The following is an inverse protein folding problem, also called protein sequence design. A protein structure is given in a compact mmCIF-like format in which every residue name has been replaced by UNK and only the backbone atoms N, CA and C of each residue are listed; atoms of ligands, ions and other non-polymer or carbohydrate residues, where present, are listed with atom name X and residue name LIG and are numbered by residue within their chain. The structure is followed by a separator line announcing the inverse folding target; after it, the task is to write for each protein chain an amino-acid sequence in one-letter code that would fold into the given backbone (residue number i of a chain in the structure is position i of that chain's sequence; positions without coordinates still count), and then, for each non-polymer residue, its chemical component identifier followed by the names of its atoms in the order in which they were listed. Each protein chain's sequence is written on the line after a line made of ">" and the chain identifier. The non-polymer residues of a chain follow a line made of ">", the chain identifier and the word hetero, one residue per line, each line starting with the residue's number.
data_IF_034544655530
#
_entry.id   IF_034544655530
#
_cell.length_a   1.000
_cell.length_b   1.000
_cell.length_c   1.000
_cell.angle_alpha   90.00
_cell.angle_beta   90.00
_cell.angle_gamma   90.00
#
_symmetry.space_group_name_H-M   'P 1'
#
loop_
_entity.id
_entity.type
_entity.pdbx_description
1 polymer ?
#
# COMPACT_ATOMS: atom_id res chain seq x y z
N UNK A 1 5.98 8.94 -2.57
CA UNK A 1 5.39 9.58 -1.88
C UNK A 1 4.30 10.37 -2.58
N UNK A 2 4.72 11.24 -3.33
CA UNK A 2 4.10 12.00 -4.31
C UNK A 2 2.43 10.85 -5.04
N UNK A 3 2.98 9.25 -5.57
CA UNK A 3 2.58 8.79 -6.41
C UNK A 3 0.98 8.49 -5.48
N UNK A 4 1.50 7.83 -3.65
CA UNK A 4 0.52 7.85 -2.97
C UNK A 4 -0.82 8.85 -3.04
N UNK A 5 -0.17 10.02 -2.97
CA UNK A 5 -1.20 11.24 -2.53
C UNK A 5 -1.76 11.07 -4.10
N UNK A 6 -1.28 10.93 -5.19
CA UNK A 6 -1.88 11.37 -6.69
C UNK A 6 -3.29 9.99 -6.38
N UNK A 7 -2.84 8.74 -5.83
CA UNK A 7 -3.78 7.99 -6.08
C UNK A 7 -4.82 7.74 -5.15
N UNK A 8 -4.46 8.53 -3.98
CA UNK A 8 -5.93 8.93 -2.62
C UNK A 8 -6.82 9.86 -3.19
N UNK A 9 -6.29 11.06 -4.29
CA UNK A 9 -7.12 12.04 -4.83
C UNK A 9 -8.01 11.26 -5.88
N UNK A 10 -7.19 10.52 -6.97
CA UNK A 10 -8.37 9.85 -7.78
C UNK A 10 -9.40 8.73 -7.04
N UNK A 11 -8.82 8.61 -5.72
CA UNK A 11 -9.60 7.11 -5.07
C UNK A 11 -10.60 8.37 -4.11
N UNK A 12 -10.41 8.98 -4.13
CA UNK A 12 -12.10 10.67 -3.45
C UNK A 12 -12.61 10.96 -4.30
N UNK A 13 -11.94 10.92 -5.63
CA UNK A 13 -12.65 11.87 -6.70
C UNK A 13 -13.57 10.58 -7.25
N UNK A 14 -13.44 9.20 -7.71
CA UNK A 14 -13.98 8.11 -7.98
C UNK A 14 -15.07 7.96 -7.28
N UNK A 15 -14.96 7.74 -5.68
CA UNK A 15 -15.82 7.61 -4.92
C UNK A 15 -16.98 8.90 -4.72
N UNK A 16 -16.69 9.82 -4.60
CA UNK A 16 -17.40 11.42 -4.86
C UNK A 16 -18.42 11.03 -5.99
N UNK A 17 -18.00 10.75 -7.51
CA UNK A 17 -18.48 10.54 -8.68
C UNK A 17 -19.37 9.42 -8.47
N UNK A 18 -18.92 7.98 -7.49
CA UNK A 18 -20.22 7.15 -7.45
C UNK A 18 -21.13 7.06 -6.25
N UNK A 19 -20.89 8.75 -5.55
CA UNK A 19 -21.84 8.85 -3.97
C UNK A 19 -22.12 7.61 -3.15
N UNK A 20 -20.27 7.22 -3.23
CA UNK A 20 -20.10 5.99 -2.06
C UNK A 20 -18.94 6.68 -1.01
N UNK A 21 -18.82 5.89 -0.46
CA UNK A 21 -17.65 6.21 1.32
C UNK A 21 -16.90 4.77 1.00
N UNK A 22 -15.89 4.89 1.55
CA UNK A 22 -14.98 3.56 1.68
C UNK A 22 -14.06 4.09 2.94
N UNK A 23 -13.86 2.72 3.49
CA UNK A 23 -12.38 2.62 4.69
C UNK A 23 -11.39 2.61 3.79
N UNK A 24 -10.19 3.59 3.74
CA UNK A 24 -9.25 3.02 3.45
C UNK A 24 -7.60 2.76 4.46
N UNK A 25 -6.71 1.94 3.78
CA UNK A 25 -5.64 1.56 4.95
C UNK A 25 -4.41 1.89 3.78
N UNK A 26 -3.16 2.55 4.38
CA UNK A 26 -2.40 2.52 3.71
C UNK A 26 -1.24 2.08 4.66
N UNK A 27 -0.43 0.88 4.38
CA UNK A 27 0.44 -0.12 4.82
C UNK A 27 1.84 0.11 4.37
N UNK A 28 2.82 0.49 5.12
CA UNK A 28 4.42 0.31 5.31
C UNK A 28 5.11 -0.40 5.89
N UNK A 29 6.21 -0.74 5.29
CA UNK A 29 7.44 -1.22 6.41
C UNK A 29 8.02 -0.71 7.35
N UNK A 30 8.01 0.63 7.03
CA UNK A 30 8.75 1.67 7.77
C UNK A 30 8.20 2.59 8.61
N UNK A 31 8.20 2.53 9.66
CA UNK A 31 7.80 3.99 10.54
C UNK A 31 8.44 5.00 10.09
N UNK A 32 9.58 5.14 9.93
CA UNK A 32 10.26 6.87 8.88
C UNK A 32 8.93 7.06 8.11
N UNK A 33 8.48 6.38 7.01
CA UNK A 33 7.64 6.56 6.13
C UNK A 33 6.67 6.27 6.65
N UNK A 34 5.50 6.12 7.50
CA UNK A 34 4.41 5.81 8.49
C UNK A 34 4.25 7.39 8.81
N UNK A 35 5.37 7.88 9.39
CA UNK A 35 4.97 9.48 10.02
C UNK A 35 5.60 10.40 9.05
N UNK A 36 6.11 10.26 7.71
CA UNK A 36 6.24 11.21 6.88
C UNK A 36 4.76 11.18 5.74
N UNK A 37 4.55 9.96 5.32
CA UNK A 37 3.00 9.87 5.01
C UNK A 37 1.47 10.35 5.76
N UNK A 38 1.95 10.31 7.25
CA UNK A 38 0.53 10.75 7.85
C UNK A 38 0.69 12.16 7.82
N UNK A 39 1.71 12.74 8.00
CA UNK A 39 1.70 14.48 7.84
C UNK A 39 2.08 15.08 6.57
N UNK A 40 1.74 14.27 5.41
CA UNK A 40 1.59 15.03 4.08
C UNK A 40 0.48 14.73 4.02
N UNK A 41 -0.54 13.55 4.01
CA UNK A 41 -1.57 13.10 3.87
C UNK A 41 -3.01 14.28 4.66
N UNK A 42 -2.15 14.80 5.83
CA UNK A 42 -3.20 15.49 6.81
C UNK A 42 -3.05 17.04 6.06
N UNK A 43 -2.14 16.92 4.91
CA UNK A 43 -2.06 18.51 4.32
C UNK A 43 -3.44 18.72 3.33
N UNK A 44 -4.15 17.00 2.91
CA UNK A 44 -5.64 17.10 2.08
C UNK A 44 -6.46 16.29 2.88
N UNK A 45 -7.82 17.19 2.50
CA UNK A 45 -8.57 16.63 3.10
C UNK A 45 -9.83 16.03 2.06
N UNK A 46 -9.71 14.76 2.61
CA UNK A 46 -10.44 13.42 1.41
C UNK A 46 -11.33 13.44 2.33
N UNK A 47 -12.61 13.49 1.63
CA UNK A 47 -14.31 13.56 2.17
C UNK A 47 -14.90 12.18 1.74
N UNK A 48 -14.57 11.74 1.27
CA UNK A 48 -15.14 10.18 0.63
C UNK A 48 -14.59 9.05 1.40
N UNK A 49 -13.57 9.34 2.29
CA UNK A 49 -12.79 8.53 2.94
C UNK A 49 -13.72 8.02 4.58
N UNK A 50 -14.07 7.13 4.92
CA UNK A 50 -15.07 6.51 6.10
C UNK A 50 -13.62 6.96 7.67
N UNK A 51 -12.86 6.10 6.84
CA UNK A 51 -11.54 6.40 7.78
C UNK A 51 -10.38 6.14 6.51
N UNK A 52 -9.04 6.85 7.00
CA UNK A 52 -7.86 7.25 6.77
C UNK A 52 -7.09 6.73 7.45
N UNK A 53 -6.62 5.08 7.24
CA UNK A 53 -5.24 4.60 8.77
C UNK A 53 -4.15 4.75 7.63
N UNK A 54 -3.31 5.05 8.29
CA UNK A 54 -2.02 4.67 8.45
C UNK A 54 -0.94 4.20 8.91
N UNK A 55 -0.57 2.88 8.68
CA UNK A 55 -0.08 2.01 9.69
C UNK A 55 1.28 1.04 9.24
N UNK A 56 2.17 0.50 10.03
CA UNK A 56 3.19 -0.34 9.56
C UNK A 56 1.90 -2.20 9.17
N UNK A 57 2.66 -3.11 9.14
CA UNK A 57 2.14 -4.49 8.94
C UNK A 57 1.50 -5.39 10.10
N UNK A 58 2.44 -5.09 11.44
CA UNK A 58 2.24 -5.69 12.49
C UNK A 58 1.06 -4.72 13.36
N UNK A 59 1.47 -3.40 13.30
CA UNK A 59 0.44 -2.66 13.51
C UNK A 59 -1.27 -2.49 13.10
N UNK A 60 -1.17 -3.19 11.66
CA UNK A 60 -2.86 -3.20 10.91
C UNK A 60 -2.91 -4.77 11.26
N UNK A 61 -2.72 -5.33 12.52
CA UNK A 61 -2.98 -6.96 12.23
C UNK A 61 -4.44 -6.78 12.95
N UNK A 62 -5.24 -7.53 12.52
CA UNK A 62 -6.85 -7.42 13.33
C UNK A 62 -7.72 -6.56 12.25
N UNK A 63 -7.19 -5.72 11.80
CA UNK A 63 -7.86 -4.54 11.26
C UNK A 63 -8.08 -5.27 9.66
N UNK A 64 -8.89 -4.39 8.95
CA UNK A 64 -9.13 -4.43 7.67
C UNK A 64 -10.21 -3.20 7.05
N UNK A 65 -9.61 -2.90 5.94
CA UNK A 65 -10.29 -2.07 5.11
C UNK A 65 -10.96 -2.15 3.98
N UNK A 66 -11.43 -1.54 3.25
CA UNK A 66 -12.22 -1.50 1.73
C UNK A 66 -11.06 -1.79 0.24
N UNK A 67 -9.96 -0.85 0.94
CA UNK A 67 -8.98 -0.44 -0.37
C UNK A 67 -8.01 -0.60 0.65
N UNK A 68 -6.57 -1.14 0.27
CA UNK A 68 -5.59 -1.51 0.61
C UNK A 68 -4.57 -1.06 -0.16
N UNK A 69 -3.58 0.23 0.21
CA UNK A 69 -2.57 0.52 -0.26
C UNK A 69 -1.14 -0.04 0.42
N UNK A 70 -0.64 -0.69 -0.02
CA UNK A 70 0.76 -1.27 0.14
C UNK A 70 1.74 -0.49 -0.62
N UNK A 71 2.57 0.37 0.25
CA UNK A 71 3.64 1.00 -0.08
C UNK A 71 4.91 -0.07 0.08
N UNK A 72 5.97 -0.26 -0.58
CA UNK A 72 6.65 -0.96 -0.71
C UNK A 72 8.20 -0.17 -0.14
N UNK A 73 8.45 0.86 -0.56
CA UNK A 73 9.16 2.44 0.00
C UNK A 73 10.83 2.14 -0.65
N UNK A 74 11.22 0.59 -1.21
CA UNK A 74 12.21 0.52 -1.25
C UNK A 74 12.72 0.80 -2.86
N UNK A 75 14.34 1.05 -3.20
CA UNK A 75 14.05 1.85 -4.51
C UNK A 75 15.99 1.00 -4.53
N UNK A 76 16.57 0.46 -3.63
CA UNK A 76 17.75 -0.13 -3.57
C UNK A 76 18.04 -1.33 -2.48
N UNK A 77 18.95 -1.96 -2.75
CA UNK A 77 19.30 -3.10 -1.58
C UNK A 77 18.93 -3.99 -1.38
N UNK A 78 18.47 -5.07 -0.46
CA UNK A 78 18.50 -6.35 0.10
C UNK A 78 16.73 -6.43 0.06
N UNK A 79 15.92 -7.64 -0.01
CA UNK A 79 14.78 -7.40 0.35
C UNK A 79 14.34 -8.18 1.15
N UNK A 80 15.28 -8.71 1.99
CA UNK A 80 14.66 -10.14 2.96
C UNK A 80 13.54 -9.31 4.37
N UNK A 81 13.40 -7.89 4.37
CA UNK A 81 12.26 -7.29 5.03
C UNK A 81 11.22 -7.34 3.83
N UNK A 82 11.15 -6.77 2.88
CA UNK A 82 9.69 -7.15 2.07
C UNK A 82 9.23 -8.55 1.49
N UNK A 83 10.34 -10.19 1.55
CA UNK A 83 9.81 -11.01 1.59
C UNK A 83 9.72 -11.70 2.42
N UNK A 84 9.43 -10.87 3.49
CA UNK A 84 8.58 -11.79 5.14
C UNK A 84 6.87 -12.08 4.45
N UNK A 85 6.64 -13.20 3.96
CA UNK A 85 5.83 -13.70 3.54
C UNK A 85 4.89 -13.73 4.06
N UNK A 86 4.90 -13.57 5.68
CA UNK A 86 3.80 -13.78 6.29
C UNK A 86 2.96 -12.23 7.08
N UNK A 87 4.43 -11.31 6.32
CA UNK A 87 4.02 -10.05 6.75
C UNK A 87 3.14 -9.97 5.25
N UNK A 88 3.75 -9.65 4.22
CA UNK A 88 3.09 -9.86 3.14
C UNK A 88 1.27 -10.44 2.70
N UNK A 89 1.78 -11.70 3.67
CA UNK A 89 0.17 -12.40 3.99
C UNK A 89 -1.13 -11.89 5.04
N UNK A 90 -0.21 -10.99 5.69
CA UNK A 90 -1.24 -9.78 6.89
C UNK A 90 -1.72 -8.85 5.49
N UNK A 91 -0.65 -8.24 5.24
CA UNK A 91 -0.63 -6.99 4.14
C UNK A 91 -2.31 -6.69 2.98
N UNK A 92 -2.38 -8.40 2.61
CA UNK A 92 -2.94 -8.72 1.39
C UNK A 92 -4.01 -9.50 1.81
N UNK A 93 -4.49 -9.77 2.97
CA UNK A 93 -5.47 -10.01 3.92
C UNK A 93 -5.99 -9.20 4.34
N UNK A 94 -5.97 -7.56 4.73
CA UNK A 94 -6.79 -6.72 4.91
C UNK A 94 -7.31 -6.14 4.31
N UNK A 95 -7.44 -6.38 2.98
CA UNK A 95 -8.24 -5.94 1.79
C UNK A 95 -9.49 -6.45 1.74
N UNK A 96 -10.61 -5.60 1.84
CA UNK A 96 -11.59 -6.31 1.68
C UNK A 96 -12.08 -5.91 0.04
N UNK A 97 -11.65 -5.11 -0.38
CA UNK A 97 -12.39 -4.90 -2.04
C UNK A 97 -10.97 -5.05 -2.90
N UNK A 98 -10.25 -4.46 -3.11
CA UNK A 98 -9.33 -3.57 -3.29
C UNK A 98 -7.76 -3.76 -2.94
N UNK A 99 -6.69 -4.31 -3.57
CA UNK A 99 -5.18 -4.52 -3.17
C UNK A 99 -4.31 -3.23 -4.17
N UNK A 100 -3.75 -2.06 -3.81
CA UNK A 100 -3.01 -2.05 -4.58
C UNK A 100 -1.69 -1.89 -4.19
N UNK A 101 -0.75 -2.31 -4.76
CA UNK A 101 0.72 -2.21 -4.76
C UNK A 101 1.12 -0.73 -5.06
N UNK A 102 2.34 0.24 -4.37
CA UNK A 102 2.60 1.05 -4.83
C UNK A 102 4.43 0.82 -4.85
N UNK A 103 4.99 0.47 -5.53
CA UNK A 103 6.73 0.42 -5.60
C UNK A 103 7.49 1.26 -6.72
N UNK A 104 8.84 0.97 -6.76
CA UNK A 104 9.67 1.36 -8.16
C UNK A 104 9.53 -0.45 -8.37
N UNK A 105 8.82 -0.23 -9.89
CA UNK A 105 8.86 -1.64 -10.74
C UNK A 105 10.41 -2.11 -11.20
N UNK A 106 10.99 -0.97 -11.61
CA UNK A 106 12.26 -1.71 -11.83
C UNK A 106 13.22 -2.35 -10.44
N UNK A 107 13.00 -1.88 -9.08
CA UNK A 107 13.44 -2.59 -8.26
C UNK A 107 13.19 -4.09 -8.22
N UNK A 108 11.88 -4.83 -8.24
CA UNK A 108 11.29 -5.83 -8.57
C UNK A 108 11.93 -6.35 -9.41
N UNK A 109 11.79 -5.90 -11.09
CA UNK A 109 12.32 -6.89 -11.97
C UNK A 109 13.91 -7.23 -12.01
N UNK A 110 14.66 -6.75 -11.61
CA UNK A 110 16.25 -6.92 -11.08
C UNK A 110 16.49 -8.12 -10.40
N UNK A 111 14.46 -8.98 -9.68
CA UNK A 111 15.32 -9.71 -9.01
C UNK A 111 14.59 -10.81 -9.26
N UNK A 112 14.40 -11.08 -10.51
CA UNK A 112 13.83 -12.62 -11.23
C UNK A 112 15.34 -13.60 -10.92
N UNK A 113 16.28 -13.47 -9.97
CA UNK A 113 17.47 -14.65 -10.38
C UNK A 113 17.16 -15.04 -8.49
N UNK A 114 16.46 -14.33 -7.68
CA UNK A 114 16.09 -15.13 -6.26
C UNK A 114 14.66 -16.11 -6.65
N UNK A 115 15.08 -17.40 -6.79
CA UNK A 115 13.91 -18.25 -6.94
C UNK A 115 12.88 -18.19 -5.89
N UNK A 116 13.10 -17.53 -4.79
CA UNK A 116 12.23 -17.30 -3.42
C UNK A 116 10.92 -15.73 -4.02
N UNK A 117 11.09 -14.88 -4.87
CA UNK A 117 10.55 -13.53 -5.36
C UNK A 117 9.00 -13.58 -5.34
N UNK A 118 8.12 -13.43 -4.50
CA UNK A 118 7.13 -13.31 -4.97
C UNK A 118 6.01 -11.91 -5.38
N UNK A 119 7.13 -11.08 -5.33
CA UNK A 119 6.88 -9.84 -6.36
C UNK A 119 6.97 -10.50 -7.87
N UNK A 120 7.35 -11.34 -7.99
CA UNK A 120 7.25 -11.24 -9.41
C UNK A 120 6.29 -12.09 -9.87
N UNK A 121 5.78 -13.02 -9.17
CA UNK A 121 4.44 -13.60 -9.76
C UNK A 121 3.02 -12.28 -9.17
N UNK A 122 3.58 -11.60 -8.57
CA UNK A 122 2.44 -10.03 -8.39
C UNK A 122 2.63 -9.09 -9.34
N UNK A 123 3.66 -9.12 -9.85
CA UNK A 123 3.90 -8.43 -11.03
C UNK A 123 3.47 -8.45 -12.34
N UNK A 124 3.49 -10.05 -12.49
CA UNK A 124 2.13 -10.75 -13.54
C UNK A 124 1.23 -10.94 -13.48
N UNK A 125 0.35 -10.44 -12.30
CA UNK A 125 -1.15 -10.18 -12.15
C UNK A 125 -1.65 -8.83 -11.99
N UNK A 126 -0.55 -8.09 -11.27
CA UNK A 126 -0.72 -6.38 -10.99
C UNK A 126 -0.58 -6.40 -12.73
N UNK A 127 -1.33 -5.36 -13.10
CA UNK A 127 -1.08 -4.32 -14.72
C UNK A 127 -1.44 -2.90 -14.16
#
# INVERSE_FOLDING_TARGET
>A
MQKIIELLEQIDRALNQRKIRKTIGIITPYNAQKRRLRSEVEKYGFKNFDELKIDTVDAFQGEEADIIIYSTVKTCGNLSFLLDSKRLNVAISRAKENLIFVGKKSFFENLRSDEKNIFSAILQVCR
#
